data_IF_662690317626
#
_entry.id   IF_662690317626
#
_cell.length_a   1.000
_cell.length_b   1.000
_cell.length_c   1.000
_cell.angle_alpha   90.00
_cell.angle_beta   90.00
_cell.angle_gamma   90.00
#
_symmetry.space_group_name_H-M   'P 1'
#
loop_
_entity.id
_entity.type
_entity.pdbx_description
1 polymer ?
#
# COMPACT_ATOMS: atom_id res chain seq x y z
N UNK A 1 -1.37 -18.36 15.18
CA UNK A 1 -0.98 -16.79 15.08
C UNK A 1 -0.33 -15.70 16.03
N UNK A 2 0.26 -14.71 16.19
CA UNK A 2 0.52 -14.02 17.13
C UNK A 2 -0.56 -13.09 17.41
N UNK A 3 -1.25 -13.46 18.51
CA UNK A 3 -2.39 -12.40 19.00
C UNK A 3 -2.65 -10.85 18.76
N UNK A 4 -1.51 -10.71 19.83
CA UNK A 4 -0.82 -8.83 19.54
C UNK A 4 0.06 -8.62 18.61
N UNK A 5 -0.08 -8.50 16.89
CA UNK A 5 0.87 -7.57 16.27
C UNK A 5 -0.03 -6.31 16.36
N UNK A 6 1.09 -5.41 16.67
CA UNK A 6 1.14 -4.10 16.18
C UNK A 6 1.23 -3.67 14.81
N UNK A 7 0.61 -2.96 14.29
CA UNK A 7 0.81 -2.44 12.81
C UNK A 7 0.85 -1.15 13.10
N UNK A 8 2.39 -0.78 12.46
CA UNK A 8 2.65 1.19 12.20
C UNK A 8 1.86 1.21 11.65
N UNK A 9 0.95 2.47 11.24
CA UNK A 9 0.24 3.75 11.20
C UNK A 9 0.75 4.83 10.66
N UNK A 10 0.89 5.62 9.65
CA UNK A 10 1.35 6.55 10.07
C UNK A 10 0.57 7.81 10.06
N UNK A 11 0.44 8.58 11.41
CA UNK A 11 -0.45 9.63 11.70
C UNK A 11 -1.16 10.80 11.11
N UNK A 12 -0.39 10.34 10.06
CA UNK A 12 -1.25 11.43 9.00
C UNK A 12 -2.59 10.77 8.52
N UNK A 13 -2.62 10.01 8.61
CA UNK A 13 -4.17 9.03 8.30
C UNK A 13 -5.09 9.33 8.94
N UNK A 14 -4.67 10.21 10.09
CA UNK A 14 -6.14 10.27 10.99
C UNK A 14 -6.64 12.16 10.56
N UNK A 15 -5.71 12.33 9.83
CA UNK A 15 -5.98 13.92 9.44
C UNK A 15 -6.64 13.65 8.09
N UNK A 16 -6.77 12.29 7.15
CA UNK A 16 -7.32 12.27 6.01
C UNK A 16 -8.57 12.51 6.24
N UNK A 17 -9.34 12.68 5.28
CA UNK A 17 -10.58 12.42 5.09
C UNK A 17 -11.32 11.05 4.99
N UNK A 18 -10.58 10.45 4.73
CA UNK A 18 -10.86 8.33 4.41
C UNK A 18 -10.79 8.25 6.23
N UNK A 19 -10.21 8.79 7.04
CA UNK A 19 -10.70 8.59 8.33
C UNK A 19 -12.14 8.78 9.02
N UNK A 20 -12.43 9.36 8.56
CA UNK A 20 -13.86 10.16 8.23
C UNK A 20 -14.92 9.09 7.35
N UNK A 21 -14.69 7.84 7.05
CA UNK A 21 -15.29 7.38 6.03
C UNK A 21 -14.84 5.87 6.64
N UNK A 22 -16.28 4.94 8.13
CA UNK A 22 -15.80 3.98 8.90
C UNK A 22 -15.35 2.86 7.39
N UNK A 23 -15.89 2.59 6.31
CA UNK A 23 -15.96 1.49 5.48
C UNK A 23 -14.19 1.73 4.69
N UNK A 24 -13.79 3.40 4.45
CA UNK A 24 -12.91 3.40 3.79
C UNK A 24 -11.37 3.18 4.49
N UNK A 25 -11.56 3.57 5.98
CA UNK A 25 -10.83 3.26 6.62
C UNK A 25 -10.63 1.76 6.90
N UNK A 26 -11.48 1.40 7.11
CA UNK A 26 -10.95 0.02 6.89
C UNK A 26 -10.63 -0.85 5.86
N UNK A 27 -10.68 -0.76 4.72
CA UNK A 27 -10.55 -1.14 3.53
C UNK A 27 -8.92 -0.44 3.63
N UNK A 28 -8.16 0.54 3.99
CA UNK A 28 -7.04 1.47 4.33
C UNK A 28 -6.47 0.18 5.47
N UNK A 29 -6.70 -0.15 6.36
CA UNK A 29 -6.17 -1.13 7.71
C UNK A 29 -6.32 -2.60 6.79
N UNK A 30 -7.28 -2.90 6.06
CA UNK A 30 -6.76 -4.36 5.71
C UNK A 30 -6.13 -4.24 4.57
N UNK A 31 -5.55 -3.55 3.66
CA UNK A 31 -5.16 -3.47 2.96
C UNK A 31 -3.10 -3.77 3.64
N UNK A 32 -3.29 -2.87 4.81
CA UNK A 32 -2.11 -2.58 5.35
C UNK A 32 -1.91 -3.91 6.39
N UNK A 33 -3.00 -4.79 6.46
CA UNK A 33 -2.72 -6.02 7.12
C UNK A 33 -2.91 -7.12 6.11
N UNK A 34 -2.86 -6.97 4.74
CA UNK A 34 -2.75 -7.75 3.79
C UNK A 34 -0.86 -7.80 3.54
N UNK A 35 -0.73 -6.25 3.40
CA UNK A 35 0.86 -6.21 2.75
C UNK A 35 1.85 -7.31 3.10
N UNK A 36 2.40 -7.72 2.86
CA UNK A 36 3.74 -8.99 3.13
C UNK A 36 4.65 -8.16 4.38
N UNK A 37 5.12 -8.66 5.36
CA UNK A 37 5.71 -8.01 6.50
C UNK A 37 7.39 -8.43 5.85
N UNK A 38 7.20 -9.63 5.42
CA UNK A 38 9.18 -10.37 4.96
C UNK A 38 8.66 -10.53 3.59
N UNK A 39 9.74 -9.72 2.48
CA UNK A 39 9.92 -10.39 1.01
C UNK A 39 9.29 -11.28 0.77
N UNK A 40 8.94 -12.01 -0.34
CA UNK A 40 8.68 -13.25 -0.84
C UNK A 40 8.49 -13.11 -2.33
N UNK A 41 8.66 -14.63 -2.82
CA UNK A 41 8.49 -14.50 -4.53
C UNK A 41 6.89 -15.31 -4.59
N UNK A 42 6.51 -14.47 -5.20
CA UNK A 42 5.11 -15.11 -5.46
C UNK A 42 4.71 -15.09 -6.95
N UNK A 43 4.57 -16.67 -7.29
CA UNK A 43 4.06 -16.67 -8.80
C UNK A 43 5.37 -16.01 -10.11
N UNK A 44 6.40 -16.35 -9.53
CA UNK A 44 7.47 -15.83 -10.50
C UNK A 44 7.72 -13.99 -10.10
N UNK A 45 6.89 -13.24 -9.28
CA UNK A 45 6.58 -11.88 -9.18
C UNK A 45 7.32 -11.68 -7.27
N UNK A 46 8.82 -10.87 -7.76
CA UNK A 46 9.33 -10.73 -5.91
C UNK A 46 8.26 -9.40 -5.52
N UNK A 47 7.60 -9.51 -4.31
CA UNK A 47 6.78 -8.87 -3.95
C UNK A 47 7.48 -8.65 -2.64
N UNK A 48 7.88 -7.30 -2.12
CA UNK A 48 8.93 -6.56 -0.70
C UNK A 48 7.88 -6.03 0.28
N UNK A 49 7.99 -6.37 1.46
CA UNK A 49 7.58 -5.51 2.64
C UNK A 49 6.91 -4.31 2.38
N UNK A 50 5.39 -4.14 2.55
CA UNK A 50 4.72 -3.24 2.38
C UNK A 50 4.23 -3.39 1.33
N UNK A 51 4.62 -4.15 0.18
CA UNK A 51 3.85 -4.39 -0.67
C UNK A 51 2.04 -5.96 -0.60
N UNK A 52 1.64 -5.75 -1.79
CA UNK A 52 0.43 -6.69 -1.62
C UNK A 52 0.34 -6.79 -3.40
N UNK A 53 0.40 -7.97 -3.87
CA UNK A 53 0.32 -8.67 -5.05
C UNK A 53 -1.42 -9.38 -5.18
N UNK A 54 -2.38 -8.96 -5.33
CA UNK A 54 -3.85 -9.05 -5.65
C UNK A 54 -4.02 -9.10 -6.61
N UNK A 55 -5.69 -8.85 -6.94
CA UNK A 55 -6.88 -8.46 -7.73
C UNK A 55 -7.65 -7.45 -7.74
N UNK A 56 -8.30 -7.08 -8.44
CA UNK A 56 -9.49 -6.46 -7.96
C UNK A 56 -10.49 -7.19 -7.67
N UNK A 57 -10.71 -8.38 -7.98
CA UNK A 57 -11.86 -9.41 -7.79
C UNK A 57 -11.48 -10.13 -6.82
N UNK A 58 -10.27 -10.06 -6.24
CA UNK A 58 -9.93 -10.65 -4.68
C UNK A 58 -10.40 -9.27 -3.68
N UNK A 59 -10.11 -8.25 -4.04
CA UNK A 59 -10.30 -6.82 -2.99
C UNK A 59 -11.65 -6.88 -3.26
N UNK A 60 -12.37 -6.74 -3.98
CA UNK A 60 -14.20 -6.26 -4.21
C UNK A 60 -14.94 -7.83 -3.29
N UNK A 61 -14.08 -9.14 -3.54
CA UNK A 61 -14.92 -9.82 -2.72
C UNK A 61 -14.44 -9.89 -1.30
N UNK A 62 -13.17 -9.45 -0.68
CA UNK A 62 -12.86 -9.20 0.14
C UNK A 62 -13.36 -8.18 1.19
N UNK A 63 -13.53 -7.14 0.47
CA UNK A 63 -14.31 -5.97 1.42
C UNK A 63 -15.78 -5.60 0.92
N UNK A 64 -16.23 -6.36 0.63
CA UNK A 64 -17.71 -6.23 -0.51
C UNK A 64 -17.73 -4.67 -0.86
N UNK A 65 -16.91 -4.35 -1.88
CA UNK A 65 -16.99 -3.01 -2.45
C UNK A 65 -17.02 -3.33 -4.35
N UNK A 66 -18.13 -2.89 -4.54
CA UNK A 66 -18.14 -3.14 -5.82
C UNK A 66 -16.80 -2.49 -6.70
N UNK A 67 -16.34 -2.99 -7.95
CA UNK A 67 -15.44 -3.01 -8.78
C UNK A 67 -15.18 -1.64 -9.45
N UNK A 68 -16.42 -0.75 -9.90
CA UNK A 68 -16.41 0.00 -10.24
C UNK A 68 -16.20 1.63 -8.64
N UNK A 69 -16.64 0.95 -7.53
CA UNK A 69 -16.07 2.09 -6.52
C UNK A 69 -14.57 1.79 -6.00
N UNK A 70 -14.47 0.39 -6.31
CA UNK A 70 -13.00 -0.10 -5.65
C UNK A 70 -12.21 0.76 -7.16
N UNK A 71 -12.48 1.24 -8.36
CA UNK A 71 -11.29 1.60 -8.82
C UNK A 71 -10.90 3.26 -8.52
N UNK A 72 -12.26 3.63 -8.18
CA UNK A 72 -11.99 5.01 -7.92
C UNK A 72 -11.47 5.57 -6.18
N UNK A 73 -11.65 4.22 -5.58
CA UNK A 73 -11.17 4.10 -3.85
C UNK A 73 -9.69 4.31 -4.12
N UNK A 74 -9.29 3.40 -5.27
CA UNK A 74 -7.84 2.91 -5.47
C UNK A 74 -6.91 4.48 -5.98
N UNK A 75 -7.70 5.22 -7.15
CA UNK A 75 -7.41 6.13 -7.32
C UNK A 75 -7.12 7.77 -6.73
N UNK A 76 -8.18 7.43 -5.95
CA UNK A 76 -8.26 8.26 -5.07
C UNK A 76 -6.85 8.32 -3.67
N UNK A 77 -6.65 6.97 -3.18
CA UNK A 77 -5.65 6.36 -2.06
C UNK A 77 -4.73 6.60 -3.22
N UNK A 78 -4.15 6.79 -4.36
CA UNK A 78 -3.07 6.96 -4.70
C UNK A 78 -2.82 8.45 -5.37
N UNK A 79 -3.54 9.12 -4.94
CA UNK A 79 -3.63 10.86 -5.18
C UNK A 79 -3.43 11.06 -3.82
N UNK A 80 -4.13 10.89 -2.88
CA UNK A 80 -3.11 10.80 -1.53
C UNK A 80 -2.17 10.27 -1.07
N UNK A 81 -1.18 9.56 -2.07
CA UNK A 81 -0.08 9.30 -1.72
C UNK A 81 -0.07 8.35 -0.76
N UNK A 82 -1.51 7.18 -0.38
CA UNK A 82 -1.77 6.38 0.52
C UNK A 82 -1.00 4.95 -0.02
N UNK A 83 -1.18 4.68 -1.29
CA UNK A 83 -0.70 3.54 -1.91
C UNK A 83 -0.24 4.13 -3.27
N UNK A 84 0.68 2.92 -3.72
CA UNK A 84 1.25 3.05 -4.80
C UNK A 84 0.53 1.87 -5.93
N UNK A 85 -0.56 1.76 -7.27
CA UNK A 85 -0.97 0.84 -8.09
C UNK A 85 -0.07 0.56 -8.81
N UNK A 86 0.64 -0.84 -9.44
CA UNK A 86 1.29 -1.26 -10.69
C UNK A 86 0.38 -2.14 -11.23
N UNK A 87 0.00 -1.88 -12.09
CA UNK A 87 -0.55 -3.26 -13.45
C UNK A 87 0.71 -4.35 -13.88
N UNK A 88 0.79 -5.45 -13.55
CA UNK A 88 1.16 -6.83 -13.61
C UNK A 88 0.45 -7.67 -14.92
N UNK A 89 0.89 -7.88 -15.59
CA UNK A 89 0.11 -8.99 -16.14
C UNK A 89 0.54 -10.65 -15.61
N UNK A 90 -0.84 -11.05 -15.16
CA UNK A 90 -1.18 -12.22 -14.33
C UNK A 90 -2.04 -12.03 -13.16
N UNK A 91 -1.74 -11.06 -13.04
CA UNK A 91 -2.64 -10.19 -12.18
C UNK A 91 -2.90 -8.74 -11.98
N UNK A 92 -3.94 -8.77 -11.86
CA UNK A 92 -4.88 -7.14 -11.97
C UNK A 92 -3.95 -6.05 -11.19
N UNK A 93 -3.28 -6.01 -10.43
CA UNK A 93 -2.72 -5.09 -9.44
C UNK A 93 -1.59 -5.28 -8.58
N UNK A 94 -0.30 -4.87 -8.59
CA UNK A 94 0.72 -4.54 -7.24
C UNK A 94 -0.13 -3.33 -6.32
N UNK A 95 -0.08 -3.83 -5.22
CA UNK A 95 -0.33 -2.26 -4.23
C UNK A 95 0.91 -2.55 -3.43
N UNK A 96 1.13 -0.60 -3.66
CA UNK A 96 2.54 -0.82 -2.46
C UNK A 96 1.95 0.00 -1.41
N UNK A 97 1.73 0.11 -0.16
CA UNK A 97 1.09 0.61 0.72
C UNK A 97 2.22 1.24 1.04
N UNK A 98 2.44 2.61 1.06
CA UNK A 98 3.06 3.84 1.77
C UNK A 98 2.77 4.34 3.51
N UNK A 99 3.48 3.67 3.87
CA UNK A 99 3.42 3.87 5.68
C UNK A 99 4.65 4.73 6.00
N UNK A 100 4.39 5.92 5.35
CA UNK A 100 5.17 6.97 5.73
C UNK A 100 6.40 7.39 4.58
N UNK A 101 6.52 8.49 4.19
CA UNK A 101 7.32 9.66 3.29
C UNK A 101 8.33 8.68 2.56
N UNK A 102 8.39 8.75 1.56
CA UNK A 102 9.68 8.22 0.33
C UNK A 102 11.09 9.45 1.21
N UNK A 103 11.75 8.62 1.92
CA UNK A 103 12.87 8.45 2.02
C UNK A 103 13.56 8.65 0.80
N UNK A 104 14.20 9.90 0.31
CA UNK A 104 14.81 9.77 -1.14
C UNK A 104 15.82 8.52 -1.47
N UNK A 105 15.84 8.49 -2.92
CA UNK A 105 16.23 7.05 -3.08
C UNK A 105 17.98 6.80 -2.87
N UNK A 106 18.05 5.49 -2.54
CA UNK A 106 19.53 5.46 -2.22
C UNK A 106 20.63 6.40 -2.95
N UNK A 107 20.52 6.61 -4.03
CA UNK A 107 21.26 8.09 -5.06
C UNK A 107 21.23 8.94 -4.64
N UNK A 108 20.54 9.44 -3.13
CA UNK A 108 20.96 11.02 -3.25
C UNK A 108 21.51 11.03 -2.00
N UNK A 109 21.86 9.96 -0.87
CA UNK A 109 22.55 9.99 0.60
C UNK A 109 24.19 9.63 -0.03
N UNK A 110 24.67 9.46 -1.21
CA UNK A 110 25.67 8.96 -2.04
C UNK A 110 26.42 10.62 -2.62
N UNK A 111 25.82 11.56 -2.73
CA UNK A 111 26.09 12.58 -2.94
C UNK A 111 26.38 13.83 -2.17
N UNK A 112 25.50 13.43 -0.98
CA UNK A 112 25.29 14.48 0.44
C UNK A 112 26.79 14.21 1.39
N UNK A 113 26.98 12.87 1.31
CA UNK A 113 27.66 11.99 2.08
C UNK A 113 29.14 12.54 1.33
N UNK A 114 29.49 12.95 0.00
CA UNK A 114 30.60 12.88 -1.01
C UNK A 114 31.23 14.53 -1.01
N UNK A 115 30.23 15.55 0.00
CA UNK A 115 31.16 16.82 -0.05
C UNK A 115 31.03 17.35 -1.73
N UNK A 116 30.35 17.14 -2.76
CA UNK A 116 30.53 17.42 -4.05
C UNK A 116 29.65 18.53 -4.54
N UNK A 117 29.92 19.80 -3.93
CA UNK A 117 28.63 20.99 -4.28
C UNK A 117 27.56 21.64 -4.09
#
# INVERSE_FOLDING_TARGET
MKENAFIKLPRSLLNSQYFDDPRLFRFVVGLIAMARFVPEERRGTYVSTGQLLTTKKELTEKFSIPRSSLTRILCQLEEEGIIKTEKRTGYDILITVLLSPQSPAPSTMLKEQAGLL
#
